data_IF_225842556376
#
_entry.id   IF_225842556376
#
_cell.length_a   1.000
_cell.length_b   1.000
_cell.length_c   1.000
_cell.angle_alpha   90.00
_cell.angle_beta   90.00
_cell.angle_gamma   90.00
#
_symmetry.space_group_name_H-M   'P 1'
#
loop_
_entity.id
_entity.type
_entity.pdbx_description
1 polymer ?
#
# COMPACT_ATOMS: atom_id res chain seq x y z
N UNK A 1 -70.69 26.79 -6.94
CA UNK A 1 -70.02 28.24 -6.96
C UNK A 1 -68.78 27.84 -6.48
N UNK A 2 -67.72 28.83 -7.08
CA UNK A 2 -66.49 28.76 -6.23
C UNK A 2 -65.61 27.76 -5.96
N UNK A 3 -64.39 27.80 -6.68
CA UNK A 3 -63.03 28.42 -7.28
C UNK A 3 -62.48 27.78 -5.81
N UNK A 4 -61.68 26.47 -5.64
CA UNK A 4 -60.79 25.99 -4.91
C UNK A 4 -59.93 24.73 -5.87
N UNK A 5 -59.70 25.27 -6.90
CA UNK A 5 -58.65 23.93 -7.76
C UNK A 5 -57.25 24.67 -8.24
N UNK A 6 -56.61 25.37 -7.26
CA UNK A 6 -55.23 25.60 -7.67
C UNK A 6 -54.01 26.05 -6.79
N UNK A 7 -54.23 24.66 -5.28
CA UNK A 7 -53.32 24.52 -4.33
C UNK A 7 -52.68 23.48 -4.25
N UNK A 8 -52.19 22.46 -4.95
CA UNK A 8 -51.77 21.34 -5.10
C UNK A 8 -50.97 20.94 -5.93
N UNK A 9 -50.13 21.69 -6.41
CA UNK A 9 -48.70 21.49 -7.38
C UNK A 9 -47.74 22.08 -7.47
N UNK A 10 -47.31 22.42 -5.80
CA UNK A 10 -45.76 23.02 -5.61
C UNK A 10 -44.95 22.34 -4.27
N UNK A 11 -45.44 20.73 -4.26
CA UNK A 11 -44.14 20.09 -3.13
C UNK A 11 -43.96 18.95 -3.83
N UNK A 12 -42.99 19.14 -4.89
CA UNK A 12 -42.22 17.50 -5.14
C UNK A 12 -40.80 17.38 -5.88
N UNK A 13 -39.87 18.64 -5.58
CA UNK A 13 -38.85 18.79 -5.90
C UNK A 13 -38.13 18.88 -4.48
N UNK A 14 -38.06 17.87 -3.57
CA UNK A 14 -36.85 17.69 -2.92
C UNK A 14 -36.17 17.41 -3.64
N UNK A 15 -35.08 17.44 -3.98
CA UNK A 15 -33.70 16.60 -4.94
C UNK A 15 -33.21 15.92 -3.66
N UNK A 16 -33.19 14.32 -3.94
CA UNK A 16 -32.28 13.30 -3.68
C UNK A 16 -31.12 13.64 -3.98
N UNK A 17 -30.06 14.78 -3.10
CA UNK A 17 -28.60 15.14 -3.72
C UNK A 17 -27.91 13.59 -3.03
N UNK A 18 -27.52 12.78 -3.83
CA UNK A 18 -27.26 11.26 -3.49
C UNK A 18 -25.49 11.92 -3.74
N UNK A 19 -25.33 12.66 -2.12
CA UNK A 19 -23.66 12.60 -2.08
C UNK A 19 -22.66 11.35 -2.49
N UNK A 20 -22.05 11.30 -3.16
CA UNK A 20 -21.72 10.34 -3.71
C UNK A 20 -20.39 10.40 -2.94
N UNK A 21 -20.72 9.66 -2.03
CA UNK A 21 -19.31 9.16 -0.64
C UNK A 21 -18.57 8.57 -1.23
N UNK A 22 -17.44 9.29 -2.33
CA UNK A 22 -16.02 8.37 -2.78
C UNK A 22 -15.74 8.17 -1.41
N UNK A 23 -15.56 6.51 -1.28
CA UNK A 23 -14.38 5.50 -0.77
C UNK A 23 -13.71 5.86 -0.64
N UNK A 24 -12.89 6.50 0.46
CA UNK A 24 -11.48 6.34 0.53
C UNK A 24 -10.84 5.01 0.25
N UNK A 25 -9.85 5.06 -0.82
CA UNK A 25 -9.29 3.93 -0.97
C UNK A 25 -8.70 3.36 -0.09
N UNK A 26 -8.35 2.73 0.46
CA UNK A 26 -7.16 2.56 1.63
C UNK A 26 -5.90 1.71 1.30
N UNK A 27 -4.83 2.47 1.76
CA UNK A 27 -3.56 1.97 1.08
C UNK A 27 -3.36 0.75 0.83
N UNK A 28 -3.58 -0.28 1.94
CA UNK A 28 -3.44 -1.50 2.13
C UNK A 28 -4.67 -2.10 1.26
N UNK A 29 -4.53 -3.39 1.14
CA UNK A 29 -5.65 -4.70 0.71
C UNK A 29 -5.46 -5.54 1.95
N UNK A 30 -6.47 -6.11 1.51
CA UNK A 30 -6.83 -6.87 2.95
C UNK A 30 -6.26 -8.17 2.46
N UNK A 31 -5.69 -9.12 3.18
CA UNK A 31 -5.49 -10.34 2.87
C UNK A 31 -5.84 -11.21 4.24
N UNK A 32 -5.89 -12.30 3.80
CA UNK A 32 -6.45 -13.66 5.10
C UNK A 32 -4.93 -14.51 5.33
N UNK A 33 -3.44 -13.16 5.26
CA UNK A 33 -2.05 -13.92 5.45
C UNK A 33 -1.53 -14.82 4.54
N UNK A 34 -2.06 -15.75 3.65
CA UNK A 34 -1.70 -16.26 2.57
C UNK A 34 -0.58 -15.88 1.54
N UNK A 35 0.12 -15.45 1.80
CA UNK A 35 1.21 -14.99 0.75
C UNK A 35 1.59 -15.33 -0.66
N UNK A 36 1.15 -16.68 -0.56
CA UNK A 36 1.72 -17.32 -1.45
C UNK A 36 0.45 -17.75 -2.25
N UNK A 37 -1.06 -17.16 -1.94
CA UNK A 37 -2.07 -17.17 -2.46
C UNK A 37 -1.97 -15.35 -3.17
N UNK A 38 -1.48 -14.53 -2.39
CA UNK A 38 -1.19 -12.97 -2.76
C UNK A 38 -0.48 -12.51 -3.80
N UNK A 39 0.75 -13.70 -4.28
CA UNK A 39 1.50 -13.89 -4.81
C UNK A 39 0.82 -13.77 -6.27
N UNK A 40 -0.12 -15.57 -6.46
CA UNK A 40 -1.17 -16.08 -7.35
C UNK A 40 -1.73 -14.81 -7.97
N UNK A 41 -2.29 -14.23 -7.11
CA UNK A 41 -3.38 -12.95 -7.35
C UNK A 41 -2.78 -11.53 -7.82
N UNK A 42 -1.20 -11.73 -7.50
CA UNK A 42 -0.56 -10.38 -8.26
C UNK A 42 0.00 -10.81 -9.37
N UNK A 43 0.09 -12.07 -9.82
CA UNK A 43 0.59 -12.68 -11.47
C UNK A 43 -0.89 -12.07 -12.69
N UNK A 44 -1.93 -12.57 -11.63
CA UNK A 44 -3.17 -12.41 -12.28
C UNK A 44 -3.74 -11.28 -12.82
N UNK A 45 -3.10 -10.05 -12.02
CA UNK A 45 -3.33 -8.97 -11.90
C UNK A 45 -2.59 -8.34 -12.55
N UNK A 46 -1.70 -8.98 -13.32
CA UNK A 46 -0.60 -8.44 -13.70
C UNK A 46 0.40 -7.00 -12.99
N UNK A 47 0.58 -7.52 -11.62
CA UNK A 47 0.98 -6.34 -10.65
C UNK A 47 3.00 -6.67 -11.05
N UNK A 48 3.47 -5.57 -10.79
CA UNK A 48 4.99 -5.63 -10.66
C UNK A 48 5.52 -6.64 -9.88
N UNK A 49 4.64 -6.84 -8.48
CA UNK A 49 5.06 -7.80 -7.18
C UNK A 49 4.07 -7.47 -6.02
N UNK A 50 4.70 -7.61 -4.81
CA UNK A 50 3.76 -7.21 -3.86
C UNK A 50 5.07 -6.21 -2.99
N UNK A 51 4.29 -5.09 -2.51
CA UNK A 51 4.79 -4.26 -1.18
C UNK A 51 4.53 -4.69 -0.11
N UNK A 52 5.23 -4.83 0.97
CA UNK A 52 4.76 -5.27 2.42
C UNK A 52 5.91 -3.81 2.89
N UNK A 53 4.63 -3.62 4.40
CA UNK A 53 5.30 -2.36 5.54
C UNK A 53 4.95 -3.33 6.51
N UNK A 54 6.58 -3.40 6.97
CA UNK A 54 6.57 -4.01 8.59
C UNK A 54 6.48 -2.64 9.28
N UNK A 55 5.63 -3.03 10.27
CA UNK A 55 5.71 -2.18 11.25
C UNK A 55 5.20 -2.85 12.69
N UNK A 56 5.21 -2.04 13.78
CA UNK A 56 4.54 -2.69 15.55
C UNK A 56 3.55 -1.21 15.72
N UNK A 57 3.09 -1.61 16.90
CA UNK A 57 1.36 -0.52 17.09
C UNK A 57 2.39 0.28 18.00
N UNK A 58 3.82 0.27 18.38
CA UNK A 58 4.32 1.87 18.66
C UNK A 58 5.35 2.33 18.42
N UNK A 59 5.02 2.47 16.93
CA UNK A 59 5.65 3.02 15.50
C UNK A 59 5.23 4.66 15.34
N UNK A 60 5.85 5.41 16.07
CA UNK A 60 5.99 7.00 15.14
C UNK A 60 5.68 7.19 13.74
N UNK A 61 7.04 6.70 13.50
CA UNK A 61 7.57 6.84 12.04
C UNK A 61 6.87 6.05 11.06
N UNK A 62 5.84 4.60 11.81
CA UNK A 62 4.62 3.85 11.02
C UNK A 62 3.50 4.75 11.09
N UNK A 63 2.99 5.35 11.77
CA UNK A 63 2.38 5.94 11.90
C UNK A 63 2.12 7.88 11.02
N UNK A 64 3.40 8.37 11.06
CA UNK A 64 3.42 9.45 10.06
C UNK A 64 3.57 8.95 8.85
N UNK A 65 4.04 8.11 8.16
CA UNK A 65 4.00 7.42 6.78
C UNK A 65 2.50 7.54 6.66
N UNK A 66 1.52 6.60 7.35
CA UNK A 66 0.30 5.91 6.77
C UNK A 66 -0.47 7.85 6.76
N UNK A 67 -0.18 8.32 7.68
CA UNK A 67 -1.38 9.61 7.61
C UNK A 67 -0.66 10.95 7.05
N UNK A 68 0.44 10.86 6.69
CA UNK A 68 1.28 11.70 5.95
C UNK A 68 1.10 11.48 4.63
N UNK A 69 1.60 10.29 3.88
CA UNK A 69 2.42 10.27 2.97
C UNK A 69 1.72 9.05 1.87
N UNK A 70 0.88 7.60 2.76
CA UNK A 70 0.35 6.71 2.10
C UNK A 70 -1.34 7.17 2.11
N UNK A 71 -1.48 7.91 2.55
CA UNK A 71 -2.92 8.31 2.31
C UNK A 71 -3.19 9.44 1.30
N UNK A 72 -2.04 9.84 0.86
CA UNK A 72 -2.10 10.39 -0.71
C UNK A 72 -2.88 9.59 -1.90
N UNK A 73 -3.93 10.58 -2.45
CA UNK A 73 -4.64 9.78 -3.30
C UNK A 73 -4.35 9.17 -4.61
N UNK A 74 -2.79 10.01 -4.64
CA UNK A 74 -1.60 9.97 -5.83
C UNK A 74 -0.56 8.76 -6.19
N UNK A 75 -0.02 8.65 -4.65
CA UNK A 75 0.31 7.45 -3.79
C UNK A 75 -0.40 6.22 -4.18
N UNK A 76 -1.81 5.76 -2.81
CA UNK A 76 -2.82 5.10 -3.29
C UNK A 76 -2.69 4.22 -4.36
N UNK A 77 -3.17 5.12 -5.94
CA UNK A 77 -3.16 5.17 -7.36
C UNK A 77 -2.25 4.58 -8.00
N UNK A 78 -0.94 5.19 -7.93
CA UNK A 78 0.29 4.64 -8.23
C UNK A 78 0.58 3.33 -7.41
N UNK A 79 0.69 3.17 -6.28
CA UNK A 79 0.98 1.63 -5.84
C UNK A 79 -0.09 0.71 -5.87
N UNK A 80 -1.54 1.00 -5.86
CA UNK A 80 -2.40 -0.13 -6.48
C UNK A 80 -2.32 -0.91 -7.22
N UNK A 81 -1.77 0.27 -8.40
CA UNK A 81 -1.68 -0.15 -9.70
C UNK A 81 -0.23 -1.19 -10.23
N UNK A 82 0.76 -1.01 -9.27
CA UNK A 82 1.42 -1.83 -9.17
C UNK A 82 1.98 -2.97 -8.45
N UNK A 83 1.37 -2.54 -7.38
CA UNK A 83 1.95 -3.85 -6.33
C UNK A 83 0.49 -4.35 -5.77
N UNK A 84 0.45 -5.68 -4.87
CA UNK A 84 -0.60 -6.05 -4.31
C UNK A 84 0.73 -5.37 -2.95
N UNK A 85 -0.59 -5.06 -2.08
CA UNK A 85 0.11 -4.01 -0.61
C UNK A 85 -0.13 -4.21 0.54
N UNK A 86 0.66 -4.76 1.37
CA UNK A 86 0.01 -5.46 2.80
C UNK A 86 1.11 -4.78 3.99
N UNK A 87 0.12 -5.05 4.91
CA UNK A 87 1.20 -4.78 6.42
C UNK A 87 1.62 -5.89 7.23
N UNK A 88 2.82 -6.21 7.89
CA UNK A 88 3.13 -6.77 8.98
C UNK A 88 3.50 -6.41 9.81
N UNK A 89 3.03 -6.67 11.09
CA UNK A 89 3.13 -6.79 12.46
C UNK A 89 4.24 -7.48 12.85
N UNK A 90 5.76 -6.64 12.97
CA UNK A 90 7.09 -7.40 13.59
C UNK A 90 6.28 -8.23 14.55
N UNK A 91 6.23 -7.38 15.49
CA UNK A 91 5.16 -8.54 17.16
C UNK A 91 4.39 -9.66 16.65
N UNK A 92 3.70 -9.82 15.72
CA UNK A 92 2.32 -10.17 16.11
C UNK A 92 2.09 -11.99 15.70
N UNK A 93 1.94 -12.44 16.69
CA UNK A 93 1.37 -13.38 16.64
C UNK A 93 1.14 -14.74 15.66
N UNK A 94 0.04 -13.99 14.65
CA UNK A 94 -1.13 -14.09 13.82
C UNK A 94 -0.11 -15.11 12.77
N UNK A 95 -1.05 -15.95 12.69
CA UNK A 95 -0.48 -17.14 11.28
C UNK A 95 -0.63 -16.59 10.57
N UNK A 96 0.41 -17.23 8.94
CA UNK A 96 0.30 -17.10 8.08
C UNK A 96 1.36 -18.23 7.31
N UNK A 97 1.20 -17.66 5.82
CA UNK A 97 1.87 -18.40 4.87
C UNK A 97 2.94 -17.69 4.18
N UNK A 98 4.03 -18.06 4.26
CA UNK A 98 4.91 -17.16 3.42
C UNK A 98 4.91 -17.40 1.50
N UNK A 99 6.18 -16.70 1.36
CA UNK A 99 5.46 -16.91 -0.29
C UNK A 99 5.90 -18.38 -0.90
N UNK A 100 6.45 -19.22 -0.08
CA UNK A 100 7.27 -20.29 -0.50
C UNK A 100 5.93 -21.84 -0.27
N UNK A 101 4.45 -21.13 0.42
CA UNK A 101 3.68 -21.88 1.41
C UNK A 101 3.71 -22.47 2.42
N UNK A 102 5.01 -22.37 3.19
CA UNK A 102 5.45 -23.01 4.35
C UNK A 102 4.54 -21.73 5.62
N UNK A 103 3.98 -22.32 6.48
CA UNK A 103 3.33 -21.76 7.37
C UNK A 103 4.53 -21.36 8.51
N UNK A 104 3.94 -19.59 8.98
CA UNK A 104 4.93 -19.16 10.11
C UNK A 104 3.79 -17.90 11.05
N UNK A 105 4.44 -17.23 11.76
CA UNK A 105 3.99 -16.22 12.36
C UNK A 105 4.47 -15.12 11.83
N UNK A 106 3.47 -13.41 11.78
CA UNK A 106 3.99 -11.98 11.26
C UNK A 106 5.47 -12.07 11.53
N UNK A 107 5.26 -12.29 12.97
CA UNK A 107 6.78 -12.04 14.13
C UNK A 107 8.19 -13.08 13.21
N UNK A 108 7.97 -14.13 13.02
CA UNK A 108 8.97 -15.07 12.60
C UNK A 108 9.63 -14.59 10.83
N UNK A 109 8.02 -14.42 10.56
CA UNK A 109 8.53 -13.86 8.95
C UNK A 109 9.50 -12.42 8.72
N UNK A 110 8.90 -11.28 10.14
CA UNK A 110 9.31 -10.56 10.00
C UNK A 110 10.84 -10.56 10.20
N UNK A 111 10.74 -11.43 11.74
CA UNK A 111 12.25 -11.60 12.19
C UNK A 111 13.37 -12.50 11.75
N UNK A 112 12.38 -13.44 11.31
CA UNK A 112 13.82 -15.16 10.90
C UNK A 112 14.01 -14.93 9.96
N UNK A 113 13.07 -14.51 8.76
CA UNK A 113 12.87 -15.13 7.38
C UNK A 113 13.70 -13.61 6.64
N UNK A 114 13.41 -12.18 7.13
CA UNK A 114 13.68 -10.85 6.39
C UNK A 114 14.32 -10.01 7.29
N UNK A 115 14.88 -10.76 8.76
CA UNK A 115 15.84 -9.80 9.67
C UNK A 115 15.04 -8.49 10.18
N UNK A 116 13.88 -8.38 9.91
CA UNK A 116 13.11 -6.94 10.46
C UNK A 116 13.37 -6.67 11.53
N UNK A 117 13.81 -5.89 12.19
CA UNK A 117 14.69 -5.34 13.79
C UNK A 117 14.14 -4.33 14.16
N UNK A 118 13.61 -3.37 12.97
CA UNK A 118 13.42 -1.51 13.37
C UNK A 118 12.00 -1.51 12.71
N UNK A 119 11.24 -0.83 12.96
CA UNK A 119 9.69 -0.18 11.73
C UNK A 119 10.29 1.22 11.32
N UNK A 120 9.86 1.78 10.35
CA UNK A 120 8.78 0.79 9.24
C UNK A 120 10.17 0.24 9.02
N UNK A 121 9.70 -0.69 8.00
CA UNK A 121 10.64 -1.60 6.46
C UNK A 121 9.50 -1.13 5.37
N UNK A 122 10.10 -1.34 4.74
CA UNK A 122 10.02 -1.01 3.02
C UNK A 122 9.71 -1.89 2.29
N UNK A 123 9.39 -3.15 2.04
CA UNK A 123 10.05 -4.45 1.38
C UNK A 123 9.16 -4.68 -0.05
N UNK A 124 9.80 -4.69 -1.33
CA UNK A 124 9.37 -5.14 -2.45
C UNK A 124 10.10 -6.37 -2.97
N UNK A 125 8.66 -7.41 -3.11
CA UNK A 125 8.78 -8.47 -3.68
C UNK A 125 8.78 -8.68 -4.91
N UNK A 126 9.38 -9.36 -5.87
CA UNK A 126 9.05 -9.90 -6.96
C UNK A 126 7.72 -10.71 -7.57
N UNK A 127 7.12 -11.49 -8.48
CA UNK A 127 6.54 -12.14 -8.73
C UNK A 127 7.23 -13.92 -8.31
N UNK A 128 8.26 -13.82 -8.15
CA UNK A 128 8.77 -14.96 -7.71
C UNK A 128 9.05 -15.12 -6.11
N UNK A 129 7.95 -14.07 -5.33
CA UNK A 129 8.19 -14.34 -4.02
C UNK A 129 9.85 -13.87 -3.56
N UNK A 130 10.81 -13.02 -4.06
CA UNK A 130 12.02 -12.68 -4.01
C UNK A 130 12.07 -11.43 -3.43
N UNK A 131 12.78 -10.91 -2.33
CA UNK A 131 12.78 -9.87 -1.59
C UNK A 131 14.07 -8.75 -2.97
N UNK A 132 13.26 -7.85 -3.60
CA UNK A 132 14.31 -7.16 -4.46
C UNK A 132 14.30 -5.79 -4.00
N UNK A 133 14.03 -5.43 -3.43
CA UNK A 133 14.44 -3.78 -2.87
C UNK A 133 13.66 -4.25 -1.35
N UNK A 134 14.69 -3.05 -0.40
CA UNK A 134 14.51 -3.17 1.22
C UNK A 134 15.23 -1.17 1.72
N UNK A 135 13.97 -0.77 2.19
CA UNK A 135 14.43 0.91 2.68
C UNK A 135 13.75 0.48 3.91
N UNK A 136 14.72 0.41 5.08
CA UNK A 136 14.69 0.98 6.44
C UNK A 136 14.51 2.26 6.82
N UNK A 137 13.70 2.32 7.63
CA UNK A 137 12.99 4.02 7.91
C UNK A 137 11.80 4.58 7.54
N UNK A 138 11.38 5.64 7.68
CA UNK A 138 10.46 6.26 7.24
C UNK A 138 11.33 7.36 6.01
N UNK A 139 10.38 6.96 4.60
CA UNK A 139 10.83 8.41 3.78
C UNK A 139 11.13 9.77 4.08
N UNK A 140 11.57 10.38 3.48
CA UNK A 140 11.66 11.92 4.10
C UNK A 140 10.12 12.56 4.06
N UNK A 141 9.95 11.78 2.58
CA UNK A 141 9.06 12.74 1.78
C UNK A 141 8.14 11.54 1.13
N UNK A 142 6.85 11.84 0.72
CA UNK A 142 6.15 11.15 -0.17
C UNK A 142 6.98 11.50 -1.77
N UNK A 143 7.43 12.16 -2.43
CA UNK A 143 8.39 11.82 -3.67
C UNK A 143 9.14 11.28 -3.56
N UNK A 144 10.05 10.97 -2.20
CA UNK A 144 10.66 10.01 -1.87
C UNK A 144 10.45 8.42 -1.85
N UNK A 145 9.19 8.61 -1.44
CA UNK A 145 8.31 7.20 -1.62
C UNK A 145 8.00 6.74 -2.92
N UNK A 146 7.29 7.32 -3.80
CA UNK A 146 6.75 7.59 -5.23
C UNK A 146 8.61 7.17 -6.21
N UNK A 147 9.60 7.82 -5.39
CA UNK A 147 10.98 7.40 -6.35
C UNK A 147 11.38 6.04 -5.77
N UNK A 148 11.25 5.57 -4.62
CA UNK A 148 11.03 4.16 -4.35
C UNK A 148 9.97 3.48 -5.08
N UNK A 149 8.92 3.38 -5.38
CA UNK A 149 8.34 2.64 -5.93
C UNK A 149 8.55 2.65 -7.40
N UNK A 150 9.02 4.26 -8.38
CA UNK A 150 9.43 3.87 -9.56
C UNK A 150 10.72 3.14 -9.76
N UNK A 151 11.56 2.95 -8.64
CA UNK A 151 12.98 2.26 -8.69
C UNK A 151 12.20 1.03 -8.64
N UNK A 152 11.55 0.39 -8.29
CA UNK A 152 11.23 -1.42 -8.28
C UNK A 152 10.42 -1.43 -9.42
N UNK A 153 9.13 -0.79 -10.35
CA UNK A 153 8.68 -1.14 -10.90
C UNK A 153 9.33 -0.92 -12.32
N UNK A 154 10.66 -0.01 -12.57
CA UNK A 154 11.76 0.01 -13.60
C UNK A 154 12.99 -0.80 -13.56
N UNK A 155 12.37 -1.65 -12.48
CA UNK A 155 13.90 -2.47 -12.59
C UNK A 155 15.20 -2.19 -12.04
N UNK A 156 15.58 -0.94 -11.78
CA UNK A 156 16.88 -0.06 -11.47
C UNK A 156 17.26 -1.00 -9.91
N UNK A 157 16.88 -1.54 -9.35
CA UNK A 157 17.64 -2.49 -8.44
C UNK A 157 17.99 -3.52 -9.00
N UNK A 158 18.13 -4.25 -10.18
CA UNK A 158 19.05 -5.14 -10.76
C UNK A 158 20.24 -4.41 -11.14
N UNK A 159 20.32 -2.96 -11.19
CA UNK A 159 21.71 -2.36 -11.69
C UNK A 159 22.42 -1.48 -10.51
N UNK A 160 21.72 -0.43 -9.79
CA UNK A 160 22.38 0.06 -8.89
C UNK A 160 21.23 0.00 -7.32
N UNK A 161 21.63 0.75 -6.17
CA UNK A 161 21.30 0.84 -5.16
C UNK A 161 20.27 2.26 -5.14
N UNK A 162 19.22 2.09 -4.08
CA UNK A 162 18.42 3.04 -4.23
C UNK A 162 18.96 4.59 -3.73
N UNK A 163 20.38 4.51 -3.05
CA UNK A 163 20.83 5.55 -2.53
C UNK A 163 21.66 6.27 -3.86
N UNK A 164 22.27 5.55 -4.61
CA UNK A 164 22.81 5.87 -5.95
C UNK A 164 21.97 6.27 -7.21
N UNK A 165 20.69 5.55 -7.21
CA UNK A 165 20.10 6.06 -8.07
C UNK A 165 18.59 7.68 -7.58
N UNK A 166 18.20 7.48 -6.13
CA UNK A 166 18.32 8.90 -5.91
C UNK A 166 18.95 10.24 -5.89
N UNK A 167 20.18 10.18 -5.79
CA UNK A 167 21.50 10.87 -6.27
C UNK A 167 21.17 10.81 -7.64
N UNK A 168 21.21 10.20 -8.49
CA UNK A 168 21.10 10.96 -10.02
C UNK A 168 20.01 11.32 -10.65
N UNK A 169 18.57 10.89 -9.80
CA UNK A 169 17.81 11.85 -9.99
C UNK A 169 17.25 13.38 -9.85
N UNK A 170 18.36 13.57 -8.52
CA UNK A 170 18.67 14.92 -8.47
C UNK A 170 19.36 15.85 -9.10
N UNK A 171 20.37 15.11 -9.90
CA UNK A 171 21.14 15.81 -10.69
C UNK A 171 21.02 16.08 -12.15
N UNK A 172 19.57 15.06 -12.51
CA UNK A 172 18.76 15.50 -13.64
C UNK A 172 17.49 16.27 -13.72
N UNK A 173 17.78 17.17 -12.33
CA UNK A 173 16.61 18.03 -12.47
C UNK A 173 16.96 19.62 -12.11
#
# INVERSE_FOLDING_TARGET
>A
MIRYTHIFLLLSLLGCSSALQAAQTEFFDTTFGDFSEELQTAKEEQKSGIFVFFEMDECPFCHRMKTSILNQPDVISYFKKHFKIFQVDIEGDVEMTDFDGSVTTQKDFAFKKHRVRATPVLAFFDLDGKLVARYTGATSSKEEFMLLGDYVVNGHYASTSFTRFKRQQRQSQ
#
